data_IF_923985181945
#
_entry.id   IF_923985181945
#
_cell.length_a   1.000
_cell.length_b   1.000
_cell.length_c   1.000
_cell.angle_alpha   90.00
_cell.angle_beta   90.00
_cell.angle_gamma   90.00
#
_symmetry.space_group_name_H-M   'P 1'
#
loop_
_entity.id
_entity.type
_entity.pdbx_description
1 polymer ?
#
# COMPACT_ATOMS: atom_id res chain seq x y z
N UNK A 1 6.64 -9.90 0.73
CA UNK A 1 6.33 -8.36 0.20
C UNK A 1 8.57 -8.31 0.08
N UNK A 2 8.93 -8.31 -1.74
CA UNK A 2 10.01 -7.61 -1.67
C UNK A 2 10.27 -6.20 -1.98
N UNK A 3 10.64 -5.47 -2.07
CA UNK A 3 11.36 -4.20 -1.77
C UNK A 3 10.61 -3.66 -3.07
N UNK A 4 9.89 -1.87 -3.16
CA UNK A 4 9.68 -1.36 -3.88
C UNK A 4 8.61 -0.65 -4.49
N UNK A 5 8.15 0.11 -4.13
CA UNK A 5 7.33 0.91 -4.35
C UNK A 5 5.50 0.63 -5.09
N UNK A 6 4.97 0.84 -3.98
CA UNK A 6 3.48 1.28 -4.76
C UNK A 6 3.94 2.11 -6.14
N UNK A 7 3.66 1.68 -6.98
CA UNK A 7 3.96 2.95 -7.97
C UNK A 7 3.30 3.88 -8.03
N UNK A 8 4.52 5.14 -7.35
CA UNK A 8 4.57 6.05 -7.24
C UNK A 8 5.36 7.03 -7.68
N UNK A 9 4.79 7.44 -9.44
CA UNK A 9 5.68 8.45 -10.19
C UNK A 9 5.62 9.74 -9.73
N UNK A 10 4.19 10.19 -8.65
CA UNK A 10 3.95 11.19 -7.80
C UNK A 10 3.34 11.68 -6.83
N UNK A 11 2.99 10.31 -6.25
CA UNK A 11 2.65 10.66 -4.35
C UNK A 11 4.15 10.22 -4.03
N UNK A 12 4.32 10.65 -2.38
CA UNK A 12 5.00 10.46 -1.46
C UNK A 12 4.42 9.82 -0.59
N UNK A 13 5.57 8.84 0.07
CA UNK A 13 4.62 8.30 1.33
C UNK A 13 4.05 8.95 2.27
N UNK A 14 4.48 10.38 2.48
CA UNK A 14 4.22 11.40 3.35
C UNK A 14 2.75 12.08 3.15
N UNK A 15 2.90 11.86 1.77
CA UNK A 15 1.79 12.98 0.90
C UNK A 15 0.22 11.36 0.83
N UNK A 16 0.26 10.23 0.80
CA UNK A 16 -0.25 9.17 1.04
C UNK A 16 -0.86 8.97 2.25
N UNK A 17 0.02 9.37 2.98
CA UNK A 17 -0.13 9.50 4.95
C UNK A 17 -1.56 10.31 5.44
N UNK A 18 -0.61 11.43 4.49
CA UNK A 18 -1.83 12.63 4.99
C UNK A 18 -3.16 12.43 4.20
N UNK A 19 -3.05 11.72 3.13
CA UNK A 19 -4.53 11.92 2.49
C UNK A 19 -5.53 10.69 3.12
N UNK A 20 -4.46 10.09 3.48
CA UNK A 20 -5.17 8.69 4.32
C UNK A 20 -5.72 9.17 5.56
N UNK A 21 -5.02 10.42 6.60
CA UNK A 21 -5.08 10.45 7.47
C UNK A 21 -4.59 9.27 8.58
N UNK A 22 -3.20 8.69 8.18
CA UNK A 22 -2.56 7.98 9.14
C UNK A 22 -0.76 8.56 8.84
N UNK A 23 -0.21 7.87 10.12
CA UNK A 23 1.34 8.45 9.90
C UNK A 23 2.04 8.27 8.54
N UNK A 24 2.98 8.90 8.28
CA UNK A 24 4.48 8.09 7.34
C UNK A 24 4.53 6.66 8.01
N UNK A 25 5.13 6.61 9.40
CA UNK A 25 5.02 5.51 9.52
C UNK A 25 3.89 4.30 9.56
N UNK A 26 2.85 4.27 9.77
CA UNK A 26 1.50 3.27 9.30
C UNK A 26 2.07 2.69 8.41
N UNK A 27 1.96 3.78 6.96
CA UNK A 27 2.42 3.36 5.53
C UNK A 27 3.70 2.76 5.55
N UNK A 28 5.09 3.03 5.84
CA UNK A 28 5.83 2.67 6.06
C UNK A 28 5.90 1.04 6.86
N UNK A 29 4.97 0.60 7.56
CA UNK A 29 5.14 -0.59 8.07
C UNK A 29 4.01 -1.57 7.57
N UNK A 30 3.36 -0.97 6.42
CA UNK A 30 2.12 -1.87 5.67
C UNK A 30 3.10 -2.11 4.45
N UNK A 31 3.74 -1.60 3.85
CA UNK A 31 5.10 -1.60 2.72
C UNK A 31 5.78 -2.59 2.92
N UNK A 32 6.68 -2.36 4.63
CA UNK A 32 7.42 -3.70 4.94
C UNK A 32 6.66 -5.10 5.44
N UNK A 33 5.34 -4.70 5.81
CA UNK A 33 4.65 -6.01 6.14
C UNK A 33 4.11 -6.29 7.53
N UNK A 34 5.06 -5.39 8.23
CA UNK A 34 5.21 -5.29 9.78
C UNK A 34 3.55 -4.40 10.44
N UNK A 35 2.65 -4.54 9.44
CA UNK A 35 1.98 -4.33 9.87
C UNK A 35 0.48 -4.55 9.01
N UNK A 36 -0.24 -5.12 9.92
CA UNK A 36 -2.01 -5.72 8.77
C UNK A 36 -2.73 -4.61 8.75
N UNK A 37 -3.35 -4.17 7.94
CA UNK A 37 -4.39 -2.98 7.65
C UNK A 37 -5.41 -3.48 8.14
N UNK A 38 -6.54 -3.07 8.18
CA UNK A 38 -7.91 -2.46 8.30
C UNK A 38 -8.53 -2.98 6.86
N UNK A 39 -9.57 -3.48 6.31
CA UNK A 39 -9.65 -3.29 5.17
C UNK A 39 -10.14 -1.93 5.00
N UNK A 40 -10.77 -0.47 6.24
CA UNK A 40 -11.43 0.37 5.21
C UNK A 40 -9.44 0.93 4.85
N UNK A 41 -8.17 0.88 5.41
CA UNK A 41 -7.53 1.05 5.41
C UNK A 41 -6.88 0.94 3.75
N UNK A 42 -7.13 -0.12 3.75
CA UNK A 42 -6.75 -0.81 2.45
C UNK A 42 -7.97 -0.15 1.20
N UNK A 43 -8.81 0.04 1.74
CA UNK A 43 -9.68 0.83 0.81
C UNK A 43 -9.47 2.03 0.25
N UNK A 44 -9.10 3.16 1.51
CA UNK A 44 -8.46 4.18 1.12
C UNK A 44 -7.42 4.37 0.64
N UNK A 45 -6.39 3.22 0.91
CA UNK A 45 -5.33 3.23 -0.03
C UNK A 45 -5.67 3.09 -1.46
N UNK A 46 -6.27 2.23 -1.96
CA UNK A 46 -7.01 1.82 -3.03
C UNK A 46 -7.35 2.92 -4.19
N UNK A 47 -8.39 4.11 -3.13
CA UNK A 47 -8.71 5.18 -3.27
C UNK A 47 -8.15 6.13 -3.78
N UNK A 48 -7.31 6.67 -3.46
CA UNK A 48 -6.13 7.58 -3.27
C UNK A 48 -4.95 7.21 -4.19
N UNK A 49 -4.74 6.12 -4.73
CA UNK A 49 -4.24 5.70 -5.46
C UNK A 49 -4.62 4.83 -7.02
N UNK A 50 -5.63 5.16 -6.84
CA UNK A 50 -6.53 4.45 -8.35
C UNK A 50 -6.50 3.53 -8.42
N UNK A 51 -5.92 2.62 -7.43
CA UNK A 51 -6.15 1.11 -7.93
C UNK A 51 -6.87 0.27 -7.06
N UNK A 52 -6.85 -1.38 -7.62
CA UNK A 52 -7.58 -2.11 -6.63
C UNK A 52 -6.89 -2.81 -5.47
N UNK A 53 -7.51 -3.92 -4.68
CA UNK A 53 -6.85 -4.42 -3.47
C UNK A 53 -6.22 -5.34 -4.25
N UNK A 54 -6.27 -6.20 -5.38
CA UNK A 54 -5.78 -6.95 -6.30
C UNK A 54 -4.15 -6.51 -6.45
N UNK A 55 -4.39 -5.56 -6.79
CA UNK A 55 -3.26 -4.78 -7.07
C UNK A 55 -2.27 -4.34 -6.66
N UNK A 56 -2.49 -4.11 -5.10
CA UNK A 56 -1.86 -3.59 -3.81
C UNK A 56 -1.67 -4.42 -2.65
N UNK A 57 -2.32 -5.67 -2.99
CA UNK A 57 -2.33 -6.77 -1.25
C UNK A 57 -2.47 -8.14 -1.91
N UNK A 58 -2.49 -8.48 -3.57
CA UNK A 58 -2.54 -9.99 -3.48
C UNK A 58 -0.44 -9.99 -4.54
N UNK A 59 -0.10 -10.88 -3.31
CA UNK A 59 1.15 -11.65 -3.92
C UNK A 59 0.69 -12.42 -5.49
N UNK A 60 1.45 -11.89 -6.33
CA UNK A 60 1.97 -12.32 -7.67
C UNK A 60 1.78 -13.64 -7.54
N UNK A 61 0.72 -14.27 -8.08
CA UNK A 61 1.05 -16.20 -8.04
C UNK A 61 2.61 -16.27 -8.48
N UNK A 62 2.76 -16.58 -7.40
CA UNK A 62 4.36 -17.57 -8.09
C UNK A 62 4.19 -18.44 -9.37
N UNK A 63 4.90 -18.23 -10.62
CA UNK A 63 4.71 -19.27 -10.87
C UNK A 63 5.36 -20.41 -10.21
N UNK A 64 4.47 -21.10 -10.33
CA UNK A 64 5.02 -22.57 -9.63
C UNK A 64 5.23 -23.33 -10.85
N UNK A 65 6.81 -23.38 -11.60
CA UNK A 65 7.00 -24.24 -12.22
C UNK A 65 7.36 -25.55 -11.85
#
# INVERSE_FOLDING_TARGET
MEKGQLGMKDLTQEALAREIGVTRQTIGLIESGKYNPSLELCLSICHVLDKTLDQLFWREKGHET
#
